data_IF_359334441994
#
_entry.id   IF_359334441994
#
_cell.length_a   1.000
_cell.length_b   1.000
_cell.length_c   1.000
_cell.angle_alpha   90.00
_cell.angle_beta   90.00
_cell.angle_gamma   90.00
#
_symmetry.space_group_name_H-M   'P 1'
#
loop_
_entity.id
_entity.type
_entity.pdbx_description
1 polymer ?
#
# COMPACT_ATOMS: atom_id res chain seq x y z
N UNK A 1 4.09 -19.15 -14.07
CA UNK A 1 4.94 -18.29 -13.31
C UNK A 1 4.22 -17.38 -12.87
N UNK A 2 4.19 -17.39 -11.37
CA UNK A 2 3.11 -16.32 -11.45
C UNK A 2 3.71 -14.80 -10.91
N UNK A 3 2.74 -14.29 -11.75
CA UNK A 3 3.89 -12.64 -11.86
C UNK A 3 2.19 -11.99 -10.69
N UNK A 4 1.70 -12.36 -10.50
CA UNK A 4 -0.11 -11.57 -10.00
C UNK A 4 -0.29 -12.01 -8.72
N UNK A 5 -0.47 -11.37 -7.69
CA UNK A 5 -1.50 -11.83 -6.75
C UNK A 5 -2.86 -11.32 -5.99
N UNK A 6 -3.80 -11.74 -6.47
CA UNK A 6 -4.77 -10.51 -5.74
C UNK A 6 -5.37 -11.39 -4.57
N UNK A 7 -5.70 -10.51 -3.04
CA UNK A 7 -6.62 -10.77 -2.47
C UNK A 7 -7.73 -10.06 -2.36
N UNK A 8 -9.27 -10.57 -2.03
CA UNK A 8 -9.95 -10.17 -1.93
C UNK A 8 -10.97 -10.16 -1.71
N UNK A 9 -11.18 -9.00 -0.20
CA UNK A 9 -12.53 -9.34 0.94
C UNK A 9 -11.26 -10.83 1.73
N UNK A 10 -10.37 -11.26 1.65
CA UNK A 10 -9.72 -11.81 2.33
C UNK A 10 -9.24 -11.51 3.80
N UNK A 11 -9.59 -12.39 4.63
CA UNK A 11 -8.96 -12.86 5.53
C UNK A 11 -7.71 -13.37 5.58
N UNK A 12 -6.54 -13.09 5.68
CA UNK A 12 -5.47 -13.72 5.37
C UNK A 12 -4.87 -14.51 6.59
N UNK A 13 -4.28 -15.80 7.11
CA UNK A 13 -3.95 -16.34 7.92
C UNK A 13 -2.59 -15.74 8.48
N UNK A 14 -2.06 -16.32 9.84
CA UNK A 14 -1.14 -15.82 10.08
C UNK A 14 0.26 -15.68 9.33
N UNK A 15 0.88 -14.81 8.87
CA UNK A 15 2.18 -14.82 8.51
C UNK A 15 2.61 -15.04 7.18
N UNK A 16 1.01 -14.78 6.41
CA UNK A 16 1.40 -14.80 4.95
C UNK A 16 2.91 -13.40 4.27
N UNK A 17 2.77 -12.77 4.88
CA UNK A 17 3.81 -11.36 4.54
C UNK A 17 4.53 -11.70 4.27
N UNK A 18 5.43 -12.65 5.46
CA UNK A 18 6.65 -13.77 5.22
C UNK A 18 7.00 -14.88 4.32
N UNK A 19 5.75 -15.09 3.42
CA UNK A 19 5.95 -16.17 2.26
C UNK A 19 6.33 -15.17 0.65
N UNK A 20 5.89 -14.15 0.75
CA UNK A 20 6.34 -13.23 -0.53
C UNK A 20 6.97 -13.09 -0.53
N UNK A 21 8.51 -13.07 0.08
CA UNK A 21 9.91 -13.51 -0.07
C UNK A 21 10.24 -14.49 -0.86
N UNK A 22 9.65 -15.41 -0.78
CA UNK A 22 9.75 -16.64 -1.66
C UNK A 22 9.46 -16.72 -3.14
N UNK A 23 8.51 -15.53 -3.39
CA UNK A 23 7.48 -15.20 -4.65
C UNK A 23 8.82 -14.85 -5.77
N UNK A 24 9.50 -15.92 -6.28
CA UNK A 24 10.90 -15.30 -7.33
C UNK A 24 10.25 -15.05 -8.78
N UNK A 25 9.20 -14.48 -8.99
CA UNK A 25 8.59 -14.09 -10.00
C UNK A 25 7.29 -13.00 -9.79
N UNK A 26 6.73 -12.74 -8.78
CA UNK A 26 5.93 -12.08 -8.74
C UNK A 26 6.30 -10.39 -8.36
N UNK A 27 5.18 -10.08 -9.60
CA UNK A 27 5.72 -8.64 -10.08
C UNK A 27 4.29 -7.46 -9.74
N UNK A 28 3.09 -7.99 -9.34
CA UNK A 28 2.03 -7.80 -8.75
C UNK A 28 1.43 -7.67 -7.74
N UNK A 29 1.34 -6.94 -6.61
CA UNK A 29 0.83 -7.69 -5.06
C UNK A 29 -0.79 -6.73 -5.49
N UNK A 30 -1.70 -7.17 -5.25
CA UNK A 30 -3.07 -6.55 -5.30
C UNK A 30 -3.99 -6.66 -4.26
N UNK A 31 -4.46 -6.02 -3.13
CA UNK A 31 -5.28 -6.23 -1.80
C UNK A 31 -6.93 -5.48 -2.24
N UNK A 32 -7.96 -6.01 -2.33
CA UNK A 32 -8.99 -5.36 -2.53
C UNK A 32 -9.90 -5.34 -1.02
N UNK A 33 -10.64 -4.39 -0.78
CA UNK A 33 -11.34 -4.55 1.08
C UNK A 33 -10.53 -5.44 1.74
N UNK A 34 -9.49 -6.17 1.83
CA UNK A 34 -9.27 -6.63 3.03
C UNK A 34 -8.30 -5.52 4.57
N UNK A 35 -9.35 -5.94 5.90
CA UNK A 35 -9.76 -5.02 6.35
C UNK A 35 -8.66 -5.26 7.23
N UNK A 36 -7.39 -6.72 7.53
CA UNK A 36 -6.41 -6.50 7.96
C UNK A 36 -5.23 -7.05 7.05
N UNK A 37 -3.96 -6.54 7.57
CA UNK A 37 -2.72 -6.60 6.53
C UNK A 37 -2.19 -8.30 7.16
N UNK A 38 -1.62 -8.66 8.24
CA UNK A 38 -1.27 -9.65 8.67
C UNK A 38 -1.44 -9.44 10.07
N UNK A 39 -2.59 -10.80 10.85
CA UNK A 39 -2.63 -10.38 12.33
C UNK A 39 -0.82 -11.32 13.04
N UNK A 40 0.00 -11.11 12.69
CA UNK A 40 0.77 -11.41 13.57
C UNK A 40 2.20 -11.72 12.50
N UNK A 41 2.46 -10.45 11.92
CA UNK A 41 3.72 -10.31 11.12
C UNK A 41 4.48 -10.77 11.23
N UNK A 42 5.65 -12.11 11.37
CA UNK A 42 7.14 -12.36 11.39
C UNK A 42 7.76 -10.84 12.29
N UNK A 43 9.13 -10.46 12.82
CA UNK A 43 9.21 -9.72 13.50
C UNK A 43 10.18 -9.29 11.98
N UNK A 44 10.25 -7.65 12.12
CA UNK A 44 10.73 -7.18 10.69
C UNK A 44 12.39 -7.63 10.59
N UNK A 45 13.17 -8.09 11.63
CA UNK A 45 14.59 -8.70 11.57
C UNK A 45 14.84 -10.30 10.82
N UNK A 46 13.36 -10.43 10.47
CA UNK A 46 12.95 -11.66 10.04
C UNK A 46 12.10 -12.11 9.21
N UNK A 47 11.75 -10.79 8.74
CA UNK A 47 11.40 -10.88 7.23
C UNK A 47 12.64 -10.56 6.18
N UNK A 48 11.98 -11.12 4.79
CA UNK A 48 12.64 -11.32 3.69
C UNK A 48 12.23 -10.82 2.66
N UNK A 49 13.06 -10.15 1.93
CA UNK A 49 11.89 -8.96 0.89
C UNK A 49 11.93 -10.13 -0.17
N UNK A 50 10.92 -8.97 -1.40
CA UNK A 50 10.04 -9.69 -2.57
C UNK A 50 11.27 -8.84 -4.08
N UNK A 51 12.03 -8.99 -4.20
CA UNK A 51 12.58 -8.20 -4.63
C UNK A 51 11.99 -8.03 -6.28
N UNK A 52 11.46 -8.92 -6.79
CA UNK A 52 11.02 -8.96 -8.02
C UNK A 52 9.09 -7.89 -8.23
N UNK A 53 9.11 -7.98 -6.85
CA UNK A 53 7.72 -7.12 -6.88
C UNK A 53 8.02 -5.41 -7.15
N UNK A 54 7.68 -4.79 -7.97
CA UNK A 54 7.17 -3.85 -9.05
C UNK A 54 6.11 -2.97 -8.16
N UNK A 55 5.18 -3.12 -8.17
CA UNK A 55 4.02 -2.91 -8.15
C UNK A 55 2.85 -3.34 -6.56
N UNK A 56 2.51 -2.29 -5.73
CA UNK A 56 1.52 -2.81 -4.76
C UNK A 56 0.10 -1.98 -4.67
N UNK A 57 -1.34 -2.48 -5.23
CA UNK A 57 -2.06 -1.84 -4.68
C UNK A 57 -2.77 -1.99 -4.02
N UNK A 58 -3.41 -0.99 -3.12
CA UNK A 58 -4.75 -1.26 -1.87
C UNK A 58 -5.81 -0.57 -2.42
N UNK A 59 -6.35 -1.33 -2.71
CA UNK A 59 -8.01 -0.61 -2.86
C UNK A 59 -8.65 -0.97 -1.90
N UNK A 60 -9.60 0.26 -1.29
CA UNK A 60 -10.48 -0.02 -0.01
C UNK A 60 -9.46 -0.92 1.37
N UNK A 61 -8.64 -1.14 1.40
CA UNK A 61 -7.94 -1.51 2.72
C UNK A 61 -8.00 -0.74 3.82
N UNK A 62 -7.67 -1.53 4.96
CA UNK A 62 -7.42 -0.82 6.54
C UNK A 62 -5.83 -1.08 6.48
N UNK A 63 -5.54 -0.11 7.26
CA UNK A 63 -3.60 0.28 7.07
C UNK A 63 -3.72 1.37 8.45
N UNK A 64 -3.90 0.26 9.85
CA UNK A 64 -4.28 0.69 10.91
C UNK A 64 -3.23 0.05 12.14
N UNK A 65 -2.48 -0.80 11.30
CA UNK A 65 -1.46 -1.95 12.42
C UNK A 65 0.03 -1.34 12.02
N UNK A 66 0.11 -0.63 12.47
CA UNK A 66 1.93 -0.22 12.34
C UNK A 66 2.58 -1.01 11.92
N UNK A 67 2.63 -2.33 13.05
CA UNK A 67 3.66 -3.47 12.54
C UNK A 67 3.33 -4.53 11.35
N UNK A 68 2.01 -4.83 11.06
CA UNK A 68 1.70 -5.48 10.14
C UNK A 68 2.05 -4.46 8.49
N UNK A 69 1.75 -3.14 8.66
CA UNK A 69 1.72 -2.01 7.48
C UNK A 69 3.50 -2.18 7.23
N UNK A 70 3.83 -1.98 8.37
CA UNK A 70 5.34 -1.49 7.93
C UNK A 70 6.38 -3.20 7.60
N UNK A 71 5.72 -4.27 7.80
CA UNK A 71 5.87 -5.44 7.51
C UNK A 71 5.90 -5.64 6.22
N UNK A 72 4.76 -4.94 5.83
CA UNK A 72 4.26 -5.13 4.18
C UNK A 72 5.19 -4.32 3.42
N UNK A 73 5.47 -3.14 3.82
CA UNK A 73 6.24 -1.96 3.39
C UNK A 73 7.77 -2.90 3.21
N UNK A 74 8.40 -3.44 4.68
CA UNK A 74 9.71 -4.26 4.32
C UNK A 74 9.82 -4.81 3.39
N UNK A 75 9.05 -6.13 3.00
CA UNK A 75 9.03 -7.38 2.00
C UNK A 75 8.98 -6.73 0.60
N UNK A 76 7.89 -5.32 0.30
CA UNK A 76 7.65 -5.00 -0.85
C UNK A 76 8.88 -3.42 -1.04
N UNK A 77 9.69 -3.52 -0.50
CA UNK A 77 10.99 -2.59 -0.51
C UNK A 77 11.00 -2.24 -1.80
N UNK A 78 11.24 -3.36 -2.83
CA UNK A 78 11.62 -3.15 -4.10
C UNK A 78 10.67 -2.50 -5.07
N UNK A 79 9.23 -2.32 -4.78
CA UNK A 79 8.44 -1.95 -5.14
C UNK A 79 8.65 0.01 -5.66
N UNK A 80 8.17 -0.23 -6.87
CA UNK A 80 8.30 1.33 -7.81
C UNK A 80 6.77 2.55 -7.44
N UNK A 81 6.20 1.60 -7.87
CA UNK A 81 4.42 2.12 -8.08
C UNK A 81 3.57 1.34 -6.73
N UNK A 82 2.91 2.46 -6.17
CA UNK A 82 2.02 2.22 -5.34
C UNK A 82 0.99 2.84 -5.66
N UNK A 83 -0.55 2.15 -5.57
CA UNK A 83 -1.38 2.80 -6.28
C UNK A 83 -2.57 2.34 -4.95
N UNK A 84 -3.16 2.89 -3.92
CA UNK A 84 -4.03 3.51 -2.90
C UNK A 84 -5.32 3.90 -3.42
N UNK A 85 -6.25 3.39 -3.20
CA UNK A 85 -7.76 3.66 -4.11
C UNK A 85 -8.94 3.66 -2.84
N UNK A 86 -10.19 4.19 -2.55
CA UNK A 86 -10.75 4.23 -2.06
C UNK A 86 -10.56 3.92 -0.30
N UNK A 87 -9.37 5.05 0.36
CA UNK A 87 -8.65 4.06 1.56
C UNK A 87 -9.90 4.57 2.45
N UNK A 88 -10.20 4.21 4.01
CA UNK A 88 -10.31 4.13 4.86
C UNK A 88 -9.32 4.28 6.33
N UNK A 89 -9.23 6.07 6.08
CA UNK A 89 -8.32 6.50 7.46
C UNK A 89 -7.00 6.82 7.33
N UNK A 90 -6.83 7.52 5.97
CA UNK A 90 -5.80 8.11 5.65
C UNK A 90 -4.95 8.94 6.86
N UNK A 91 -3.92 7.94 7.98
CA UNK A 91 -3.37 9.28 8.60
C UNK A 91 -1.68 9.32 7.97
N UNK A 92 -0.84 10.17 8.20
CA UNK A 92 0.61 10.58 7.94
C UNK A 92 1.41 9.25 8.49
N UNK A 93 1.22 8.19 9.46
CA UNK A 93 1.51 7.43 9.92
C UNK A 93 1.70 6.39 8.36
N UNK A 94 0.52 6.18 7.31
CA UNK A 94 0.51 5.29 6.34
C UNK A 94 1.62 6.17 5.00
N UNK A 95 2.17 7.23 5.59
CA UNK A 95 3.53 7.64 4.17
C UNK A 95 4.72 7.74 5.06
N UNK A 96 4.64 7.60 6.20
CA UNK A 96 5.80 7.53 7.14
C UNK A 96 6.17 5.96 6.78
N UNK A 97 5.28 4.52 7.05
CA UNK A 97 5.15 3.34 6.59
C UNK A 97 5.85 3.18 4.99
N UNK A 98 5.16 3.93 3.86
CA UNK A 98 5.63 4.08 2.46
C UNK A 98 6.94 4.37 2.38
N UNK A 99 7.51 5.19 3.53
CA UNK A 99 8.69 5.51 3.03
C UNK A 99 9.91 4.26 3.21
N UNK A 100 9.84 3.41 3.70
CA UNK A 100 10.31 2.11 3.84
C UNK A 100 10.83 1.78 2.33
N UNK A 101 9.67 2.20 1.58
CA UNK A 101 10.37 1.32 -0.12
C UNK A 101 10.79 2.86 -0.62
N UNK A 102 12.15 2.68 -0.72
CA UNK A 102 12.79 3.96 -1.16
C UNK A 102 13.44 3.93 -3.07
N UNK A 103 12.33 2.96 -3.36
CA UNK A 103 12.59 2.65 -4.59
C UNK A 103 11.41 3.06 -5.20
N UNK A 104 10.25 4.10 -4.45
CA UNK A 104 8.97 4.05 -4.84
C UNK A 104 9.23 5.71 -6.02
N UNK A 105 8.81 5.66 -7.02
CA UNK A 105 8.65 6.41 -8.14
C UNK A 105 7.24 6.77 -8.53
N UNK A 106 6.47 6.43 -8.30
CA UNK A 106 5.06 6.56 -8.10
C UNK A 106 4.16 6.16 -7.17
N UNK A 107 3.41 7.19 -6.09
CA UNK A 107 2.42 6.86 -5.71
C UNK A 107 1.19 7.44 -5.65
N UNK A 108 0.06 6.71 -6.15
CA UNK A 108 -0.87 7.42 -6.51
C UNK A 108 -2.13 7.78 -5.51
N UNK A 109 -2.60 8.26 -4.73
CA UNK A 109 -3.90 7.88 -3.94
C UNK A 109 -4.96 8.64 -4.85
N UNK A 110 -6.35 7.81 -4.98
CA UNK A 110 -7.49 7.84 -5.36
C UNK A 110 -8.64 7.76 -4.46
N UNK A 111 -9.32 8.71 -4.18
CA UNK A 111 -10.67 8.02 -3.28
C UNK A 111 -10.31 8.45 -1.71
N UNK A 112 -10.04 10.20 -1.60
CA UNK A 112 -10.14 10.85 0.10
C UNK A 112 -11.51 11.29 0.01
N UNK A 113 -12.86 11.08 0.78
CA UNK A 113 -13.51 11.51 1.83
C UNK A 113 -13.01 11.75 2.97
N UNK A 114 -11.66 12.61 2.85
CA UNK A 114 -11.49 13.62 4.29
C UNK A 114 -12.90 14.22 4.49
N UNK A 115 -12.95 13.23 5.97
CA UNK A 115 -15.14 13.22 6.30
C UNK A 115 -15.51 15.21 6.71
N UNK A 116 -16.06 15.65 5.87
CA UNK A 116 -17.20 15.68 5.99
C UNK A 116 -18.59 15.39 6.48
N UNK A 117 -18.78 15.29 7.32
CA UNK A 117 -20.30 14.76 7.90
C UNK A 117 -21.09 15.62 6.92
N UNK A 118 -21.79 15.08 5.90
CA UNK A 118 -23.11 15.73 5.03
C UNK A 118 -22.67 16.50 4.01
N UNK A 119 -21.16 16.30 3.42
CA UNK A 119 -21.35 16.54 1.90
C UNK A 119 -20.70 15.74 0.84
N UNK A 120 -21.44 16.07 -0.52
CA UNK A 120 -20.62 15.08 -1.84
C UNK A 120 -19.47 14.72 -1.44
N UNK A 121 -19.02 13.47 -1.61
CA UNK A 121 -17.32 13.18 -1.74
C UNK A 121 -17.23 13.48 -3.37
N UNK A 122 -16.24 14.61 -3.30
CA UNK A 122 -15.40 14.54 -4.51
C UNK A 122 -14.06 13.77 -4.06
N UNK A 123 -13.58 12.83 -5.03
CA UNK A 123 -12.28 12.31 -5.03
C UNK A 123 -11.61 13.33 -5.00
N UNK A 124 -10.20 13.22 -4.34
CA UNK A 124 -9.49 14.18 -4.39
C UNK A 124 -8.39 12.94 -5.17
N UNK A 125 -7.76 13.35 -6.19
CA UNK A 125 -6.46 12.91 -6.76
C UNK A 125 -5.08 13.63 -6.21
N UNK A 126 -4.61 12.64 -5.47
CA UNK A 126 -3.45 13.02 -5.08
C UNK A 126 -2.02 12.35 -5.93
N UNK A 127 -1.52 13.18 -6.27
CA UNK A 127 -0.01 12.43 -6.70
C UNK A 127 1.02 12.30 -5.76
N UNK A 128 1.36 11.52 -4.95
CA UNK A 128 2.82 11.88 -4.01
C UNK A 128 4.20 11.37 -4.82
N UNK A 129 5.06 12.39 -4.65
CA UNK A 129 6.14 11.90 -5.78
C UNK A 129 7.14 11.85 -4.55
N UNK A 130 7.64 10.36 -4.27
CA UNK A 130 8.35 9.81 -3.06
C UNK A 130 9.97 10.52 -3.81
N UNK A 131 10.55 10.65 -3.20
CA UNK A 131 12.15 11.21 -3.66
C UNK A 131 12.65 11.04 -2.78
N UNK A 132 13.51 9.91 -2.35
CA UNK A 132 14.55 9.03 -1.21
C UNK A 132 13.51 8.83 -0.12
N UNK A 133 13.50 9.99 0.66
CA UNK A 133 13.11 9.89 1.96
C UNK A 133 12.09 10.91 2.03
N UNK A 134 11.74 11.85 1.02
CA UNK A 134 11.39 12.91 0.55
C UNK A 134 10.02 12.07 0.16
N UNK A 135 8.50 12.85 0.84
CA UNK A 135 7.03 12.86 -0.21
C UNK A 135 6.61 14.14 -0.28
N UNK A 136 6.49 14.40 -1.77
CA UNK A 136 5.78 15.40 -2.05
C UNK A 136 4.42 15.36 -2.15
N UNK A 137 3.34 15.71 -1.70
CA UNK A 137 2.07 15.59 -2.25
C UNK A 137 1.55 16.40 -3.25
N UNK A 138 1.08 16.45 -3.84
CA UNK A 138 0.41 17.50 -4.67
C UNK A 138 -0.98 17.09 -5.41
N UNK A 139 -1.89 17.93 -5.42
CA UNK A 139 -3.27 17.69 -5.22
C UNK A 139 -3.32 18.05 -7.23
N UNK A 140 -4.12 16.92 -7.31
CA UNK A 140 -3.93 17.15 -8.86
C UNK A 140 -5.48 18.14 -9.14
N UNK A 141 -5.65 19.04 -9.96
CA UNK A 141 -7.04 19.28 -10.21
C UNK A 141 -7.46 18.31 -10.93
N UNK A 142 -9.04 18.32 -10.15
CA UNK A 142 -10.10 17.18 -10.46
C UNK A 142 -10.66 16.94 -12.27
N UNK A 143 -9.75 16.18 -13.20
CA UNK A 143 -9.80 16.42 -14.19
C UNK A 143 -10.72 14.87 -15.34
N UNK A 144 -12.03 15.73 -14.03
CA UNK A 144 -13.45 15.37 -15.11
C UNK A 144 -14.00 15.90 -15.67
N UNK A 145 -13.73 15.74 -17.46
CA UNK A 145 -14.12 16.40 -17.89
C UNK A 145 -15.52 15.64 -18.05
#
# INVERSE_FOLDING_TARGET
MLEEIMFIDHRMDAGWIATLSFCGNLKTLRRISCKKVDPSPRPIEHLGSCPTLETLHLQRCQIRDKESDNALFLVCVAVRDIVIQDYWGMHNEMFASASICRRVKFLSLEGTGIGKKGGKNNPYEYLTLCIGSQCLIYELPDLRY
#
